data_IF_895921324261
#
_entry.id   IF_895921324261
#
_cell.length_a   1.000
_cell.length_b   1.000
_cell.length_c   1.000
_cell.angle_alpha   90.00
_cell.angle_beta   90.00
_cell.angle_gamma   90.00
#
_symmetry.space_group_name_H-M   'P 1'
#
loop_
_entity.id
_entity.type
_entity.pdbx_description
1 polymer ?
#
# COMPACT_ATOMS: atom_id res chain seq x y z
N UNK A 1 -6.87 -25.17 65.05
CA UNK A 1 -4.96 -24.56 65.03
C UNK A 1 -4.38 -25.64 63.99
N UNK A 2 -3.62 -24.86 62.95
CA UNK A 2 -2.60 -25.58 62.18
C UNK A 2 -3.61 -26.67 61.04
N UNK A 3 -3.68 -27.18 59.86
CA UNK A 3 -2.71 -26.46 59.00
C UNK A 3 -2.71 -26.95 57.43
N UNK A 4 -3.85 -27.21 56.66
CA UNK A 4 -4.40 -27.99 55.50
C UNK A 4 -3.53 -28.00 54.81
N UNK A 5 -2.08 -28.46 54.09
CA UNK A 5 -1.49 -27.75 53.06
C UNK A 5 -1.75 -28.12 51.68
N UNK A 6 -2.82 -27.83 50.90
CA UNK A 6 -3.50 -28.41 49.84
C UNK A 6 -2.88 -27.76 48.61
N UNK A 7 -2.19 -29.05 47.90
CA UNK A 7 -1.19 -28.19 46.77
C UNK A 7 -2.47 -28.10 45.40
N UNK A 8 -2.55 -26.69 45.18
CA UNK A 8 -3.23 -26.41 43.79
C UNK A 8 -2.26 -27.36 43.12
N UNK A 9 -3.21 -28.04 41.98
CA UNK A 9 -2.43 -28.80 40.66
C UNK A 9 -2.09 -27.37 39.66
N UNK A 10 -0.95 -26.84 39.06
CA UNK A 10 -0.47 -26.39 38.62
C UNK A 10 -1.09 -26.85 36.93
N UNK A 11 -1.94 -26.70 36.44
CA UNK A 11 -1.52 -26.73 34.99
C UNK A 11 -1.41 -25.74 34.31
N UNK A 12 -0.06 -26.75 33.50
CA UNK A 12 1.11 -25.62 32.46
C UNK A 12 0.19 -25.62 31.28
N UNK A 13 -0.69 -24.88 30.70
CA UNK A 13 -1.31 -24.66 29.43
C UNK A 13 -0.09 -24.02 28.85
N UNK A 14 0.83 -25.04 28.17
CA UNK A 14 1.53 -24.63 27.15
C UNK A 14 0.63 -23.87 26.05
N UNK A 15 0.58 -22.55 25.65
CA UNK A 15 0.07 -21.80 24.43
C UNK A 15 1.28 -22.41 23.38
N UNK A 16 1.14 -23.46 22.79
CA UNK A 16 1.74 -23.38 21.55
C UNK A 16 1.11 -22.35 20.60
N UNK A 17 1.97 -20.93 20.70
CA UNK A 17 2.27 -19.79 19.79
C UNK A 17 2.73 -20.80 18.48
N UNK A 18 2.05 -21.29 17.51
CA UNK A 18 1.93 -21.22 16.20
C UNK A 18 2.52 -20.31 15.50
N UNK A 19 3.99 -19.64 15.48
CA UNK A 19 4.32 -18.86 14.83
C UNK A 19 4.71 -19.55 13.54
N UNK A 20 3.38 -18.97 12.54
CA UNK A 20 3.28 -18.66 11.54
C UNK A 20 4.37 -18.35 10.48
N UNK A 21 5.22 -18.46 10.30
CA UNK A 21 6.53 -18.15 9.82
C UNK A 21 5.84 -17.89 8.44
N UNK A 22 4.97 -16.57 8.17
CA UNK A 22 4.89 -16.13 6.88
C UNK A 22 6.29 -15.71 6.19
N UNK A 23 6.69 -16.31 5.25
CA UNK A 23 7.72 -16.00 4.11
C UNK A 23 7.02 -14.45 3.53
N UNK A 24 8.09 -13.56 4.98
CA UNK A 24 8.33 -12.42 3.99
C UNK A 24 9.17 -12.64 2.58
N UNK A 25 8.35 -12.76 1.68
CA UNK A 25 8.59 -12.64 0.34
C UNK A 25 9.37 -11.07 0.09
N UNK A 26 10.47 -10.62 0.32
CA UNK A 26 10.58 -9.19 0.25
C UNK A 26 11.04 -9.56 -0.81
N UNK A 27 10.86 -9.53 -1.78
CA UNK A 27 10.72 -9.03 -3.12
C UNK A 27 10.60 -7.72 -3.91
N UNK A 28 11.70 -6.76 -3.38
CA UNK A 28 11.48 -5.80 -4.00
C UNK A 28 11.69 -5.95 -5.89
N UNK A 29 10.57 -6.67 -6.34
CA UNK A 29 10.83 -6.80 -7.88
C UNK A 29 10.46 -5.59 -8.18
N UNK A 30 11.12 -4.99 -8.88
CA UNK A 30 10.93 -3.61 -10.00
C UNK A 30 9.76 -3.96 -10.51
N UNK A 31 9.10 -3.17 -11.38
CA UNK A 31 8.21 -3.34 -11.89
C UNK A 31 8.78 -3.78 -13.21
N UNK A 32 9.05 -5.27 -13.61
CA UNK A 32 9.88 -4.84 -14.96
C UNK A 32 8.90 -5.58 -15.58
N UNK A 33 8.26 -3.96 -16.40
CA UNK A 33 8.48 -4.21 -17.65
C UNK A 33 7.28 -2.64 -18.30
N UNK A 34 8.46 -2.28 -19.19
CA UNK A 34 7.70 -0.76 -19.92
C UNK A 34 6.81 0.14 -19.96
N UNK A 35 7.52 0.96 -18.96
CA UNK A 35 7.01 2.42 -19.17
C UNK A 35 7.05 2.98 -20.79
N UNK A 36 7.41 2.58 -21.26
CA UNK A 36 8.14 3.33 -22.13
C UNK A 36 8.21 2.41 -23.30
N UNK A 37 6.78 2.03 -24.11
CA UNK A 37 6.28 1.73 -25.67
C UNK A 37 5.13 1.78 -25.93
N UNK A 38 5.07 2.53 -26.86
CA UNK A 38 3.18 2.61 -27.32
C UNK A 38 2.95 1.89 -28.26
N UNK A 39 1.70 1.31 -27.68
CA UNK A 39 0.75 0.83 -28.98
C UNK A 39 0.84 -1.04 -29.15
N UNK A 40 -0.41 -1.71 -28.95
CA UNK A 40 -1.35 -2.56 -29.68
C UNK A 40 -2.24 -2.42 -28.59
N UNK A 41 -3.60 -2.19 -29.20
CA UNK A 41 -4.76 -2.61 -28.75
C UNK A 41 -5.71 -3.88 -29.41
N UNK A 42 -5.79 -4.41 -28.26
CA UNK A 42 -7.27 -5.66 -28.44
C UNK A 42 -7.21 -6.00 -27.10
N UNK A 43 -8.52 -5.40 -26.29
CA UNK A 43 -9.07 -5.71 -25.57
C UNK A 43 -8.52 -6.50 -23.73
N UNK A 44 -9.15 -5.86 -23.07
CA UNK A 44 -9.12 -5.87 -21.80
C UNK A 44 -8.06 -4.67 -21.18
N UNK A 45 -8.25 -3.80 -19.91
CA UNK A 45 -7.47 -2.44 -19.88
C UNK A 45 -6.36 -2.68 -19.92
N UNK A 46 -6.02 -1.81 -20.92
CA UNK A 46 -4.41 -1.55 -21.16
C UNK A 46 -3.76 -0.10 -20.46
N UNK A 47 -3.09 -0.59 -19.85
CA UNK A 47 -2.50 0.90 -19.38
C UNK A 47 -2.47 2.10 -19.51
N UNK A 48 -2.56 2.82 -18.71
CA UNK A 48 -3.14 4.57 -18.94
C UNK A 48 -2.34 5.05 -19.72
N UNK A 49 -2.97 5.82 -20.72
CA UNK A 49 -2.38 6.63 -22.11
C UNK A 49 -2.67 7.99 -21.61
N UNK A 50 -3.56 8.72 -20.91
CA UNK A 50 -4.16 10.09 -20.49
C UNK A 50 -4.28 10.38 -18.97
N UNK A 51 -4.02 11.34 -18.82
CA UNK A 51 -4.42 11.90 -17.38
C UNK A 51 -5.84 11.54 -17.00
N UNK A 52 -6.96 11.39 -17.68
CA UNK A 52 -7.64 10.69 -17.21
C UNK A 52 -8.18 9.70 -17.06
N UNK A 53 -7.51 8.66 -17.73
CA UNK A 53 -7.00 7.24 -17.56
C UNK A 53 -6.52 6.93 -15.99
N UNK A 54 -5.61 7.57 -16.18
CA UNK A 54 -4.54 7.69 -14.53
C UNK A 54 -5.57 7.65 -13.68
N UNK A 55 -6.69 8.86 -13.69
CA UNK A 55 -7.65 9.30 -12.68
C UNK A 55 -8.20 8.20 -12.42
N UNK A 56 -8.84 7.53 -13.37
CA UNK A 56 -9.45 6.76 -13.22
C UNK A 56 -9.57 5.32 -12.26
N UNK A 57 -8.43 5.05 -11.94
CA UNK A 57 -7.87 3.80 -11.36
C UNK A 57 -8.20 4.08 -9.23
N UNK A 58 -7.92 5.69 -9.39
CA UNK A 58 -8.55 6.00 -7.95
C UNK A 58 -10.21 6.53 -7.78
N UNK A 59 -10.62 5.23 -6.82
CA UNK A 59 -11.97 5.19 -7.13
C UNK A 59 -12.54 5.00 -5.51
N UNK A 60 -12.44 6.35 -4.50
CA UNK A 60 -12.93 6.29 -3.44
C UNK A 60 -13.97 6.20 -3.25
N UNK A 61 -15.41 6.54 -4.01
CA UNK A 61 -16.37 6.28 -3.67
C UNK A 61 -17.03 5.14 -4.26
N UNK A 62 -16.02 4.24 -4.39
CA UNK A 62 -16.42 2.23 -4.97
C UNK A 62 -17.14 1.79 -3.64
N UNK A 63 -18.55 1.11 -3.97
CA UNK A 63 -18.79 0.85 -2.89
C UNK A 63 -17.80 -0.46 -2.09
N UNK A 64 -17.03 -1.41 -2.80
CA UNK A 64 -16.17 -2.00 -2.60
C UNK A 64 -14.95 -0.95 -1.47
N UNK A 65 -14.65 -0.17 -2.02
CA UNK A 65 -13.45 0.36 -1.03
C UNK A 65 -14.25 1.22 0.03
N UNK A 66 -15.18 1.71 0.07
CA UNK A 66 -15.80 2.08 1.25
C UNK A 66 -16.51 1.08 2.06
N UNK A 67 -16.82 -0.38 1.38
CA UNK A 67 -16.61 -1.59 2.49
C UNK A 67 -15.70 -1.55 3.15
N UNK A 68 -14.41 -2.23 2.69
CA UNK A 68 -13.34 -2.81 2.89
C UNK A 68 -13.17 -1.55 3.85
N UNK A 69 -13.22 -0.25 3.66
CA UNK A 69 -12.60 0.85 4.67
C UNK A 69 -13.37 0.68 5.66
N UNK A 70 -14.78 0.54 6.04
CA UNK A 70 -15.70 0.43 6.96
C UNK A 70 -15.00 -1.18 7.67
N UNK A 71 -14.92 -1.88 6.73
CA UNK A 71 -14.17 -3.28 7.63
C UNK A 71 -12.97 -3.47 8.41
N UNK A 72 -12.34 -2.08 8.22
CA UNK A 72 -10.55 -2.13 8.59
C UNK A 72 -10.97 -0.91 9.76
N UNK A 73 -11.82 0.23 9.84
CA UNK A 73 -11.87 1.24 10.63
C UNK A 73 -13.43 1.17 11.77
N UNK A 74 -14.26 0.63 11.02
CA UNK A 74 -15.60 0.76 11.92
C UNK A 74 -16.63 1.88 11.10
N UNK A 75 -18.03 2.19 11.58
CA UNK A 75 -18.70 3.26 10.89
C UNK A 75 -18.20 4.55 11.16
N UNK A 76 -18.63 5.64 9.57
CA UNK A 76 -18.39 6.51 9.52
C UNK A 76 -19.09 7.36 10.70
N UNK A 77 -18.67 8.91 11.02
CA UNK A 77 -17.34 9.60 10.48
C UNK A 77 -16.34 9.16 10.55
N UNK A 78 -15.02 9.01 9.54
CA UNK A 78 -13.68 8.80 9.85
C UNK A 78 -13.43 10.63 10.25
N UNK A 79 -12.07 10.90 10.94
CA UNK A 79 -11.31 11.58 11.49
C UNK A 79 -9.58 10.86 11.18
N UNK A 80 -9.48 11.73 9.79
CA UNK A 80 -7.78 11.39 9.01
C UNK A 80 -6.93 11.72 10.71
N UNK A 81 -6.30 10.35 10.55
CA UNK A 81 -5.26 10.20 11.79
C UNK A 81 -4.01 9.62 11.47
N UNK A 82 -2.89 9.01 11.84
CA UNK A 82 -1.77 8.80 11.69
C UNK A 82 -1.80 7.56 12.43
N UNK A 83 -2.50 6.98 13.01
CA UNK A 83 -2.77 5.33 13.69
C UNK A 83 -3.74 4.80 12.35
N UNK A 84 -5.30 5.56 11.94
CA UNK A 84 -5.87 5.28 11.10
C UNK A 84 -5.35 5.14 9.52
N UNK A 85 -4.14 5.92 8.90
CA UNK A 85 -3.53 5.71 7.74
C UNK A 85 -2.82 4.42 7.80
N UNK A 86 -1.85 4.11 9.04
CA UNK A 86 -0.98 3.15 9.44
C UNK A 86 -1.77 1.98 9.20
N UNK A 87 -3.09 1.65 10.03
CA UNK A 87 -4.27 0.69 10.19
C UNK A 87 -4.06 0.18 8.58
N UNK A 88 -4.62 1.16 7.94
CA UNK A 88 -5.27 1.36 6.34
C UNK A 88 -4.29 0.47 5.48
N UNK A 89 -2.46 1.30 5.94
CA UNK A 89 -1.71 0.34 4.80
C UNK A 89 -1.64 -0.73 5.50
N UNK A 90 -1.31 -1.18 6.80
CA UNK A 90 -1.02 -2.11 7.40
C UNK A 90 -2.23 -3.38 6.41
N UNK A 91 -3.18 -2.93 6.77
CA UNK A 91 -4.25 -4.12 6.04
C UNK A 91 -3.94 -4.14 4.47
N UNK A 92 -3.94 -3.52 3.97
CA UNK A 92 -3.22 -3.53 2.39
C UNK A 92 -2.35 -4.80 2.48
N UNK A 93 -1.35 -4.17 3.13
CA UNK A 93 0.23 -4.99 2.94
C UNK A 93 -0.44 -6.78 3.84
N UNK A 94 -1.29 -6.64 4.60
CA UNK A 94 -1.41 -7.97 5.25
C UNK A 94 -2.48 -8.80 4.25
N UNK A 95 -3.28 -8.12 3.55
CA UNK A 95 -4.66 -8.71 2.89
C UNK A 95 -4.60 -9.27 1.10
N UNK A 96 -3.55 -8.41 0.54
CA UNK A 96 -3.12 -8.55 -1.07
C UNK A 96 -1.70 -9.32 -0.85
N UNK A 97 -1.92 -10.51 -1.61
CA UNK A 97 -0.95 -11.11 -1.81
C UNK A 97 0.10 -10.62 -3.04
N UNK A 98 1.34 -10.59 -3.59
CA UNK A 98 2.55 -10.06 -4.14
C UNK A 98 2.28 -10.89 -5.13
N UNK A 99 1.97 -10.63 -6.47
CA UNK A 99 2.03 -11.22 -7.98
C UNK A 99 2.31 -10.35 -8.82
N UNK A 100 3.23 -10.68 -10.05
CA UNK A 100 3.48 -9.85 -10.62
C UNK A 100 2.78 -9.96 -12.22
N UNK A 101 2.32 -9.03 -13.05
CA UNK A 101 1.64 -9.35 -13.80
C UNK A 101 2.15 -10.21 -14.91
N UNK A 102 3.03 -10.35 -15.03
CA UNK A 102 4.07 -11.55 -16.17
C UNK A 102 3.63 -12.91 -15.69
N UNK A 103 3.35 -13.01 -13.99
CA UNK A 103 3.06 -14.74 -13.55
C UNK A 103 1.26 -14.30 -13.92
N UNK A 104 0.32 -13.11 -13.42
CA UNK A 104 -0.43 -13.57 -13.53
C UNK A 104 -1.59 -13.28 -15.05
N UNK A 105 -0.92 -12.66 -15.77
CA UNK A 105 -1.58 -11.85 -16.99
C UNK A 105 -1.04 -12.16 -18.19
N UNK A 106 0.34 -12.73 -18.19
CA UNK A 106 1.33 -12.22 -18.88
C UNK A 106 1.54 -11.79 -19.99
N UNK A 107 1.10 -10.28 -19.82
CA UNK A 107 1.57 -8.67 -19.98
C UNK A 107 1.21 -7.52 -18.82
N UNK A 108 2.00 -6.71 -18.95
CA UNK A 108 1.30 -5.73 -18.26
C UNK A 108 -0.19 -5.40 -18.22
N UNK A 109 -1.00 -5.48 -17.15
CA UNK A 109 -2.09 -5.31 -16.37
C UNK A 109 -2.54 -4.32 -15.19
N UNK A 110 -2.96 -2.89 -15.77
CA UNK A 110 -3.32 -2.69 -14.51
C UNK A 110 -4.79 -3.01 -13.85
N UNK A 111 -4.81 -3.12 -12.51
CA UNK A 111 -5.93 -3.79 -11.75
C UNK A 111 -6.99 -2.17 -11.59
N UNK A 112 -7.94 -2.26 -11.21
CA UNK A 112 -8.63 -1.45 -10.72
C UNK A 112 -8.94 -2.09 -9.19
N UNK A 113 -8.85 -1.00 -8.67
CA UNK A 113 -9.17 -1.35 -7.01
C UNK A 113 -10.61 -2.19 -6.19
N UNK A 114 -11.32 -2.02 -7.33
CA UNK A 114 -12.19 -3.50 -6.94
C UNK A 114 -11.42 -5.36 -7.66
N UNK A 115 -10.88 -5.13 -8.49
CA UNK A 115 -10.17 -6.38 -9.22
C UNK A 115 -9.27 -6.53 -8.35
N UNK A 116 -8.48 -5.81 -7.66
CA UNK A 116 -7.01 -5.94 -6.49
C UNK A 116 -7.87 -6.62 -5.58
N UNK A 117 -9.45 -6.50 -4.48
CA UNK A 117 -9.63 -6.37 -3.76
C UNK A 117 -10.46 -7.87 -3.80
N UNK A 118 -10.76 -8.45 -5.03
CA UNK A 118 -11.38 -9.48 -5.52
C UNK A 118 -10.30 -10.54 -6.06
N UNK A 119 -9.33 -10.17 -6.44
CA UNK A 119 -8.34 -10.62 -6.25
C UNK A 119 -7.41 -11.48 -5.76
N UNK A 120 -7.15 -10.39 -4.26
CA UNK A 120 -6.34 -10.38 -3.09
C UNK A 120 -4.78 -10.88 -3.68
N UNK A 121 -4.70 -10.16 -5.13
CA UNK A 121 -3.18 -9.89 -5.47
C UNK A 121 -3.29 -8.80 -6.36
N UNK A 122 -1.53 -8.12 -6.74
CA UNK A 122 -1.21 -7.18 -6.97
C UNK A 122 0.10 -7.05 -7.14
N UNK A 123 0.76 -5.98 -8.18
CA UNK A 123 2.28 -5.90 -8.22
C UNK A 123 1.74 -4.24 -7.94
N UNK A 124 3.11 -3.63 -8.04
CA UNK A 124 3.40 -2.86 -7.32
C UNK A 124 1.90 -1.01 -7.50
N UNK A 125 2.04 -1.12 -8.31
CA UNK A 125 0.73 -0.15 -8.88
C UNK A 125 -0.63 -0.44 -8.62
N UNK A 126 -1.02 -1.85 -8.03
CA UNK A 126 -2.34 -2.49 -8.06
C UNK A 126 -2.09 -2.05 -6.23
N UNK A 127 -1.24 -2.30 -5.34
CA UNK A 127 -0.86 -1.85 -4.43
C UNK A 127 -1.13 -0.24 -4.10
N UNK A 128 -0.58 0.47 -4.99
CA UNK A 128 -0.79 1.68 -4.81
C UNK A 128 -2.09 2.44 -4.89
N UNK A 129 -3.01 1.86 -6.17
CA UNK A 129 -3.93 2.40 -6.88
C UNK A 129 -5.29 2.09 -5.38
N UNK A 130 -4.90 0.95 -5.23
CA UNK A 130 -5.70 0.50 -4.12
C UNK A 130 -5.95 1.20 -2.67
N UNK A 131 -3.81 1.62 -1.93
CA UNK A 131 -4.33 2.41 -0.92
C UNK A 131 -4.37 3.41 -0.79
N UNK A 132 -4.10 4.45 -2.41
CA UNK A 132 -4.62 5.89 -2.18
C UNK A 132 -6.28 5.80 -2.41
N UNK A 133 -6.85 5.02 -3.09
CA UNK A 133 -8.53 4.70 -3.00
C UNK A 133 -8.95 4.72 -1.34
N UNK A 134 -8.20 3.82 -1.12
CA UNK A 134 -8.37 3.79 0.60
C UNK A 134 -8.33 4.74 0.92
N UNK A 135 -7.19 5.47 1.22
CA UNK A 135 -6.88 6.93 2.20
C UNK A 135 -7.41 7.87 1.43
N UNK A 136 -8.15 8.10 0.25
CA UNK A 136 -9.38 8.58 -0.08
C UNK A 136 -10.49 8.94 0.25
N UNK A 137 -10.94 7.58 0.53
CA UNK A 137 -11.69 7.36 0.86
C UNK A 137 -12.39 7.57 2.51
N UNK A 138 -10.97 7.92 3.30
CA UNK A 138 -11.03 8.26 4.25
C UNK A 138 -10.75 9.43 4.60
N UNK A 139 -10.59 10.48 3.55
CA UNK A 139 -10.90 11.38 4.02
C UNK A 139 -9.51 12.68 3.43
N UNK A 140 -8.35 11.87 3.62
CA UNK A 140 -7.36 12.64 2.87
C UNK A 140 -7.72 13.36 1.65
N UNK A 141 -7.16 14.43 2.10
CA UNK A 141 -7.49 15.76 0.72
C UNK A 141 -6.92 15.65 -0.72
N UNK A 142 -7.47 15.88 -1.41
CA UNK A 142 -6.80 15.69 -2.90
C UNK A 142 -5.20 15.78 -2.92
N UNK A 143 -5.06 17.39 -2.35
CA UNK A 143 -3.78 17.70 -2.35
C UNK A 143 -2.92 17.14 -2.00
N UNK A 144 -3.23 16.09 -0.82
CA UNK A 144 -2.07 16.07 -0.08
C UNK A 144 -1.65 14.64 -0.21
N UNK A 145 -2.17 13.20 -1.36
CA UNK A 145 -2.02 12.07 -1.55
C UNK A 145 -1.77 11.84 -3.01
N UNK A 146 -0.68 11.08 -3.85
CA UNK A 146 -0.74 10.59 -4.62
C UNK A 146 -0.31 9.43 -4.87
N UNK A 147 -0.70 8.42 -5.89
CA UNK A 147 -0.05 7.52 -6.80
C UNK A 147 1.39 7.93 -7.43
N UNK A 148 2.65 8.05 -6.84
CA UNK A 148 3.88 8.56 -7.67
C UNK A 148 4.29 7.11 -8.47
N UNK A 149 4.79 7.19 -9.62
CA UNK A 149 5.55 6.42 -10.54
C UNK A 149 6.91 6.79 -10.99
N UNK A 150 7.73 5.82 -10.44
CA UNK A 150 9.31 6.34 -10.60
C UNK A 150 10.11 5.38 -11.15
N UNK A 151 11.14 6.00 -11.45
CA UNK A 151 12.49 4.76 -12.17
C UNK A 151 13.61 5.28 -11.68
N UNK A 152 14.40 3.99 -11.69
CA UNK A 152 16.16 3.83 -10.91
C UNK A 152 16.80 4.61 -11.74
N UNK A 153 17.99 4.22 -11.40
CA UNK A 153 19.57 4.46 -12.69
C UNK A 153 19.23 3.30 -13.67
N UNK A 154 18.65 2.46 -13.05
CA UNK A 154 18.56 0.78 -13.78
C UNK A 154 17.29 1.00 -14.77
N UNK A 155 16.76 1.81 -14.81
CA UNK A 155 15.50 2.24 -15.96
C UNK A 155 14.18 0.84 -15.24
N UNK A 156 14.52 0.94 -14.16
CA UNK A 156 13.58 -0.10 -13.32
C UNK A 156 12.49 0.69 -12.77
N UNK A 157 11.09 0.31 -13.17
CA UNK A 157 9.60 0.98 -12.78
C UNK A 157 9.45 0.55 -10.97
N UNK A 158 9.02 1.92 -10.63
CA UNK A 158 7.92 1.37 -9.14
C UNK A 158 6.89 2.54 -9.00
N UNK A 159 5.80 2.14 -8.22
CA UNK A 159 4.81 3.01 -8.17
C UNK A 159 4.89 3.12 -6.64
N UNK A 160 4.29 3.73 -5.87
CA UNK A 160 4.13 3.98 -4.60
C UNK A 160 3.38 5.39 -3.90
N UNK A 161 3.51 5.63 -3.25
CA UNK A 161 2.61 6.80 -2.35
C UNK A 161 2.84 7.87 -2.34
N UNK A 162 3.08 8.69 -2.91
CA UNK A 162 3.86 10.13 -2.06
C UNK A 162 2.38 10.77 -1.37
N UNK A 163 2.92 11.61 0.14
CA UNK A 163 1.78 12.27 0.94
C UNK A 163 2.38 13.30 1.86
N UNK A 164 0.95 14.69 1.96
CA UNK A 164 2.52 15.49 3.19
C UNK A 164 0.76 15.73 4.05
N UNK A 165 0.13 15.02 4.12
CA UNK A 165 -1.21 14.95 4.86
C UNK A 165 -0.80 15.68 6.55
N UNK A 166 0.49 14.87 6.51
CA UNK A 166 0.81 15.03 8.49
C UNK A 166 2.31 14.57 8.34
N UNK A 167 2.78 15.03 9.60
CA UNK A 167 4.17 15.95 9.41
C UNK A 167 4.36 17.64 9.14
N UNK A 168 3.36 18.00 9.43
CA UNK A 168 3.82 19.92 9.34
C UNK A 168 3.52 19.98 7.74
N UNK A 169 3.18 18.99 6.88
CA UNK A 169 2.91 19.59 5.08
C UNK A 169 4.46 18.92 4.63
N UNK A 170 5.24 18.09 5.27
CA UNK A 170 6.54 17.91 4.29
C UNK A 170 6.28 16.89 3.69
N UNK A 171 6.11 16.47 2.61
CA UNK A 171 6.22 15.18 1.22
C UNK A 171 6.90 14.45 1.69
N UNK A 172 6.62 12.84 1.67
CA UNK A 172 7.01 11.48 1.74
C UNK A 172 6.60 11.05 0.70
N UNK A 173 7.18 9.44 1.04
CA UNK A 173 7.47 8.61 -0.05
C UNK A 173 6.96 7.84 0.71
N UNK A 174 6.02 6.47 0.23
CA UNK A 174 5.19 5.71 1.34
C UNK A 174 5.13 4.12 0.25
N UNK A 175 6.17 2.97 0.82
CA UNK A 175 6.13 1.95 0.08
C UNK A 175 4.45 1.43 0.46
N UNK A 176 3.66 1.28 -0.43
CA UNK A 176 2.35 0.41 -0.74
C UNK A 176 2.61 -0.92 -0.34
N UNK A 177 3.39 -1.52 -0.72
CA UNK A 177 3.81 -2.81 -0.12
C UNK A 177 4.85 -3.28 1.17
N UNK A 178 5.16 -2.03 1.85
CA UNK A 178 5.90 -2.42 3.39
C UNK A 178 4.50 -2.13 4.04
N UNK A 179 4.70 -2.93 5.29
CA UNK A 179 3.53 -2.44 6.39
C UNK A 179 4.31 -1.23 6.80
N UNK A 180 3.72 -0.23 7.30
CA UNK A 180 3.82 0.90 8.54
C UNK A 180 4.63 0.46 9.53
N UNK A 181 6.13 1.39 9.71
CA UNK A 181 6.77 1.04 10.52
C UNK A 181 6.63 1.39 11.94
N UNK A 182 6.07 0.23 12.56
CA UNK A 182 5.23 0.75 13.85
C UNK A 182 6.49 1.40 14.87
N UNK A 183 5.67 2.22 15.46
CA UNK A 183 6.91 3.39 16.28
C UNK A 183 7.00 2.47 18.02
N UNK A 184 5.98 1.56 17.88
CA UNK A 184 5.85 0.40 19.06
C UNK A 184 7.37 -0.32 18.94
N UNK A 185 6.92 -1.12 17.91
CA UNK A 185 8.47 -2.07 17.39
C UNK A 185 9.85 -1.31 17.46
N UNK A 186 10.05 -0.50 16.98
CA UNK A 186 10.92 0.43 16.78
C UNK A 186 11.72 0.63 18.19
N UNK A 187 10.55 1.47 19.49
CA UNK A 187 10.56 1.65 20.52
C UNK A 187 10.90 0.22 21.57
N UNK A 188 10.66 -1.09 21.29
CA UNK A 188 10.84 -1.90 22.10
C UNK A 188 12.05 -3.17 21.64
N UNK A 189 12.03 -2.98 20.50
CA UNK A 189 13.35 -3.80 19.36
C UNK A 189 14.50 -3.21 18.92
N UNK A 190 14.51 -1.84 18.71
CA UNK A 190 15.30 -1.14 18.41
C UNK A 190 15.66 -1.07 16.82
N UNK A 191 16.11 -0.26 16.20
CA UNK A 191 16.03 0.01 14.68
C UNK A 191 16.73 -0.33 13.60
N UNK A 192 16.86 -2.20 13.60
CA UNK A 192 17.37 -3.05 12.76
C UNK A 192 16.22 -3.29 11.81
N UNK A 193 15.21 -3.35 11.77
CA UNK A 193 14.57 -3.39 10.43
C UNK A 193 14.72 -2.16 9.64
N UNK A 194 15.06 -2.32 7.87
CA UNK A 194 15.48 -1.43 7.25
C UNK A 194 13.84 -0.49 6.66
N UNK A 195 13.99 0.88 6.78
CA UNK A 195 13.12 1.94 6.75
C UNK A 195 12.80 1.39 4.94
N UNK A 196 11.39 1.00 4.56
CA UNK A 196 11.46 0.48 3.37
C UNK A 196 10.93 2.02 2.25
N UNK A 197 10.64 3.00 3.23
CA UNK A 197 9.80 4.43 2.53
C UNK A 197 11.68 4.60 2.58
N UNK A 198 12.59 4.75 2.96
CA UNK A 198 13.60 5.69 2.48
C UNK A 198 14.33 4.89 1.29
N UNK A 199 14.17 3.84 0.41
CA UNK A 199 14.62 2.95 -0.38
C UNK A 199 13.91 4.25 -1.64
N UNK A 200 12.42 4.12 -1.44
CA UNK A 200 12.17 4.95 -2.08
C UNK A 200 12.82 5.91 -2.97
N UNK A 201 14.04 6.44 -2.15
CA UNK A 201 14.97 7.55 -2.68
C UNK A 201 15.34 7.68 -3.59
N UNK A 202 15.49 6.44 -4.06
CA UNK A 202 16.50 5.92 -5.66
C UNK A 202 15.75 6.65 -6.84
N UNK A 203 14.04 6.45 -6.61
CA UNK A 203 13.22 6.52 -8.26
C UNK A 203 13.59 8.12 -8.48
N UNK A 204 12.90 8.23 -9.57
CA UNK A 204 13.24 9.86 -9.83
C UNK A 204 11.49 9.45 -10.56
N UNK A 205 10.61 10.31 -9.69
CA UNK A 205 9.53 10.62 -10.16
C UNK A 205 8.81 11.21 -11.54
N UNK A 206 8.01 10.20 -12.01
CA UNK A 206 8.05 10.94 -13.60
C UNK A 206 6.77 11.22 -13.67
N UNK A 207 5.76 10.32 -13.09
CA UNK A 207 4.41 10.62 -13.07
C UNK A 207 3.43 10.87 -11.60
N UNK A 208 2.83 11.46 -11.38
CA UNK A 208 2.05 11.49 -10.16
C UNK A 208 0.29 11.81 -10.67
N UNK A 209 -0.41 11.09 -9.61
CA UNK A 209 -1.94 10.83 -10.31
C UNK A 209 -2.90 10.83 -8.65
N UNK A 210 -3.80 11.38 -8.62
CA UNK A 210 -4.84 10.88 -8.02
C UNK A 210 -6.44 10.97 -8.61
N UNK A 211 -7.19 10.39 -7.95
CA UNK A 211 -8.82 10.83 -8.48
C UNK A 211 -8.82 12.94 -9.40
N UNK A 212 -8.52 13.30 -8.81
CA UNK A 212 -8.48 14.89 -9.54
C UNK A 212 -7.31 15.38 -10.18
N UNK A 213 -6.20 15.18 -9.69
CA UNK A 213 -5.02 15.80 -10.37
C UNK A 213 -4.02 14.12 -11.04
N UNK A 214 -3.36 15.11 -11.97
CA UNK A 214 -2.47 14.20 -13.29
C UNK A 214 -1.46 15.24 -13.09
N UNK A 215 -0.23 14.76 -13.32
CA UNK A 215 1.01 15.59 -13.03
C UNK A 215 1.90 14.83 -14.20
N UNK A 216 2.70 14.99 -15.37
CA UNK A 216 3.55 14.59 -16.02
C UNK A 216 4.48 15.36 -15.87
N UNK A 217 6.08 14.91 -15.39
CA UNK A 217 7.23 15.52 -15.07
C UNK A 217 7.42 16.64 -14.36
N UNK A 218 6.65 17.41 -13.83
CA UNK A 218 6.48 18.42 -12.82
C UNK A 218 5.50 18.58 -11.99
N UNK A 219 5.96 17.63 -11.08
CA UNK A 219 4.52 18.08 -9.86
C UNK A 219 4.61 19.00 -8.43
N UNK A 220 3.88 19.45 -8.42
CA UNK A 220 4.22 21.24 -7.42
C UNK A 220 4.52 20.32 -6.00
N UNK A 221 5.97 20.53 -5.91
CA UNK A 221 6.17 19.82 -4.66
C UNK A 221 6.61 21.33 -3.60
N UNK A 222 5.44 22.11 -3.96
CA UNK A 222 5.85 23.89 -3.33
C UNK A 222 4.54 24.50 -2.73
#
# INVERSE_FOLDING_TARGET
MAGGLRMKKRFLILFACGVALGLFIVSGLSCISWIFYPENPTTGHGLPTTGSEFQSYITPECPWIVGTLQSILGDPPYEPSQVGFDDIRDWVVTNIDYKSDEEQWGEDYWQTPEETLSYYTGDCEDFSVLLCSLLRAYGIDTERIYVALGVDDEEDGHAFIIEDWYHDGEWRRIESQAPAQFSFWRSLFGSTQPNFDSELDEYEITTVFNDLYYYDESFPWD
#
